data_IF_432374126458
#
_entry.id   IF_432374126458
#
_cell.length_a   1.000
_cell.length_b   1.000
_cell.length_c   1.000
_cell.angle_alpha   90.00
_cell.angle_beta   90.00
_cell.angle_gamma   90.00
#
_symmetry.space_group_name_H-M   'P 1'
#
loop_
_entity.id
_entity.type
_entity.pdbx_description
1 polymer ?
#
# COMPACT_ATOMS: atom_id res chain seq x y z
N UNK A 1 -40.81 -19.14 10.69
CA UNK A 1 -39.55 -19.17 10.93
C UNK A 1 -39.04 -17.50 10.50
N UNK A 2 -38.30 -17.17 12.01
CA UNK A 2 -37.57 -16.08 12.24
C UNK A 2 -36.37 -16.03 11.54
N UNK A 3 -35.89 -15.82 10.34
CA UNK A 3 -34.53 -16.01 10.03
C UNK A 3 -33.97 -15.08 11.19
N UNK A 4 -33.18 -15.68 11.88
CA UNK A 4 -31.88 -14.74 12.76
C UNK A 4 -30.74 -14.34 12.12
N UNK A 5 -30.55 -13.30 11.49
CA UNK A 5 -29.67 -12.07 10.64
C UNK A 5 -28.90 -12.45 11.38
N UNK A 6 -27.84 -13.52 10.75
CA UNK A 6 -26.43 -13.23 11.91
C UNK A 6 -26.03 -12.31 11.88
N UNK A 7 -25.75 -11.26 13.02
CA UNK A 7 -24.98 -9.96 12.76
C UNK A 7 -24.11 -9.66 11.78
N UNK A 8 -24.16 -9.10 11.01
CA UNK A 8 -22.94 -8.47 10.18
C UNK A 8 -22.27 -8.19 10.98
N UNK A 9 -20.84 -8.38 10.92
CA UNK A 9 -19.60 -7.70 11.84
C UNK A 9 -19.57 -6.70 11.48
N UNK A 10 -19.51 -5.56 12.53
CA UNK A 10 -19.96 -4.62 12.10
C UNK A 10 -18.74 -3.65 11.86
N UNK A 11 -18.40 -2.08 10.48
CA UNK A 11 -17.23 -1.58 10.45
C UNK A 11 -17.05 -1.23 11.68
N UNK A 12 -15.80 -0.69 11.66
CA UNK A 12 -14.47 -0.08 12.07
C UNK A 12 -13.90 0.86 12.39
N UNK A 13 -14.77 2.41 12.72
CA UNK A 13 -14.42 3.54 12.27
C UNK A 13 -14.04 4.41 14.28
N UNK A 14 -14.18 3.56 14.54
CA UNK A 14 -14.25 4.46 16.20
C UNK A 14 -12.62 5.48 15.91
N UNK A 15 -12.70 6.16 16.99
CA UNK A 15 -10.96 7.12 17.25
C UNK A 15 -9.75 6.16 17.12
N UNK A 16 -10.27 5.46 17.78
CA UNK A 16 -8.78 4.41 18.28
C UNK A 16 -8.38 3.46 16.99
N UNK A 17 -9.23 2.63 16.23
CA UNK A 17 -8.92 2.31 14.84
C UNK A 17 -8.40 3.56 14.32
N UNK A 18 -8.99 4.22 13.87
CA UNK A 18 -8.44 5.29 13.04
C UNK A 18 -7.06 5.70 13.40
N UNK A 19 -6.68 6.49 14.45
CA UNK A 19 -5.44 6.67 14.87
C UNK A 19 -4.55 6.43 15.16
N UNK A 20 -4.85 4.87 15.79
CA UNK A 20 -4.01 4.04 15.92
C UNK A 20 -3.71 3.06 14.99
N UNK A 21 -4.48 2.62 13.70
CA UNK A 21 -4.58 2.21 12.33
C UNK A 21 -2.95 2.96 11.78
N UNK A 22 -3.71 4.34 11.59
CA UNK A 22 -2.77 5.52 10.91
C UNK A 22 -1.35 5.42 11.25
N UNK A 23 -1.61 5.48 12.91
CA UNK A 23 0.00 5.37 13.19
C UNK A 23 1.01 3.98 13.36
N UNK A 24 0.05 2.95 13.50
CA UNK A 24 1.02 2.07 12.95
C UNK A 24 1.40 1.91 11.45
N UNK A 25 0.59 1.73 10.45
CA UNK A 25 1.23 2.09 8.93
C UNK A 25 2.40 3.62 8.59
N UNK A 26 2.43 4.56 9.85
CA UNK A 26 3.25 5.03 9.44
C UNK A 26 4.75 4.80 10.09
N UNK A 27 4.07 3.98 11.74
CA UNK A 27 5.57 3.35 11.90
C UNK A 27 6.47 2.19 10.97
N UNK A 28 5.42 1.52 10.50
CA UNK A 28 5.70 0.58 9.24
C UNK A 28 6.69 0.94 8.02
N UNK A 29 5.86 1.83 7.85
CA UNK A 29 6.47 2.64 6.37
C UNK A 29 8.09 3.33 7.33
N UNK A 30 8.02 3.75 8.24
CA UNK A 30 9.25 4.59 8.74
C UNK A 30 10.41 3.06 9.00
N UNK A 31 10.22 1.98 9.26
CA UNK A 31 10.92 1.16 9.51
C UNK A 31 11.03 0.43 8.17
N UNK A 32 10.03 -0.15 7.30
CA UNK A 32 10.73 -0.33 5.88
C UNK A 32 11.11 0.68 5.21
N UNK A 33 11.33 2.25 5.26
CA UNK A 33 12.30 2.69 4.52
C UNK A 33 13.62 2.63 5.15
N UNK A 34 13.87 2.67 6.29
CA UNK A 34 15.21 2.48 7.11
C UNK A 34 15.54 1.49 6.57
N UNK A 35 15.22 0.06 6.75
CA UNK A 35 15.52 -0.94 6.04
C UNK A 35 16.04 -0.87 4.39
N UNK A 36 15.47 -0.08 4.06
CA UNK A 36 15.09 -0.24 2.48
C UNK A 36 16.73 0.46 2.55
N UNK A 37 16.87 1.82 3.17
CA UNK A 37 18.09 2.48 3.17
C UNK A 37 19.48 1.86 3.76
N UNK A 38 19.39 1.20 4.68
CA UNK A 38 20.09 0.36 5.37
C UNK A 38 20.92 -0.84 4.22
N UNK A 39 19.93 -1.29 3.65
CA UNK A 39 20.23 -3.23 2.93
C UNK A 39 20.71 -1.91 1.56
N UNK A 40 20.30 -0.69 1.22
CA UNK A 40 20.91 -0.13 -0.18
C UNK A 40 21.85 -0.17 -0.02
N UNK A 41 22.85 0.15 0.81
CA UNK A 41 24.32 0.58 1.12
C UNK A 41 25.39 -0.52 1.10
N UNK A 42 24.30 -1.96 0.91
CA UNK A 42 25.41 -3.17 1.29
C UNK A 42 25.08 -3.77 -0.15
N UNK A 43 24.20 -3.49 -0.92
CA UNK A 43 23.86 -3.94 -2.18
C UNK A 43 24.02 -3.51 -3.28
N UNK A 44 23.71 -4.21 -4.28
CA UNK A 44 24.42 -3.36 -5.58
C UNK A 44 23.63 -4.26 -7.15
N UNK A 45 23.44 -3.31 -7.79
CA UNK A 45 23.16 -4.02 -9.46
C UNK A 45 22.28 -5.09 -8.90
N UNK A 46 21.89 -6.00 -9.84
CA UNK A 46 20.24 -7.19 -9.85
C UNK A 46 20.01 -7.32 -8.43
N UNK A 47 20.96 -7.69 -7.37
CA UNK A 47 20.58 -8.15 -6.08
C UNK A 47 19.74 -7.11 -5.29
N UNK A 48 20.04 -5.75 -5.05
CA UNK A 48 19.74 -4.47 -4.87
C UNK A 48 18.11 -4.51 -5.62
N UNK A 49 17.97 -4.46 -6.65
CA UNK A 49 16.67 -4.08 -7.22
C UNK A 49 15.94 -5.64 -7.19
N UNK A 50 16.19 -6.48 -6.56
CA UNK A 50 15.17 -7.43 -6.33
C UNK A 50 14.84 -7.36 -4.98
N UNK A 51 15.86 -6.83 -3.80
CA UNK A 51 15.19 -7.02 -2.45
C UNK A 51 14.56 -5.43 -2.17
N UNK A 52 14.72 -4.52 -3.12
CA UNK A 52 13.90 -3.59 -3.16
C UNK A 52 12.11 -3.78 -3.84
N UNK A 53 12.60 -4.89 -5.12
CA UNK A 53 11.27 -5.17 -5.84
C UNK A 53 9.99 -5.61 -4.38
N UNK A 54 11.10 -6.63 -3.73
CA UNK A 54 10.57 -7.09 -2.79
C UNK A 54 9.60 -6.30 -1.48
N UNK A 55 10.36 -5.50 -1.27
CA UNK A 55 10.09 -4.61 -0.06
C UNK A 55 8.70 -3.35 -0.35
N UNK A 56 8.92 -3.33 -1.60
CA UNK A 56 7.83 -2.42 -2.43
C UNK A 56 6.61 -3.78 -2.84
N UNK A 57 7.12 -4.43 -2.74
CA UNK A 57 5.77 -5.56 -3.08
C UNK A 57 4.70 -5.69 -1.71
N UNK A 58 5.81 -5.60 -0.51
CA UNK A 58 5.55 -6.03 0.97
C UNK A 58 4.49 -5.01 1.28
N UNK A 59 5.16 -3.74 1.21
CA UNK A 59 5.18 -2.55 1.91
C UNK A 59 3.34 -1.97 0.83
N UNK A 60 3.86 -2.43 -0.57
CA UNK A 60 2.12 -2.28 -1.36
C UNK A 60 1.10 -3.11 -0.80
N UNK A 61 1.23 -4.38 -0.94
CA UNK A 61 0.24 -5.10 0.21
C UNK A 61 -0.28 -4.86 1.26
N UNK A 62 0.70 -4.36 2.23
CA UNK A 62 0.55 -4.00 3.49
C UNK A 62 -0.80 -2.64 3.64
N UNK A 63 -0.12 -1.77 2.85
CA UNK A 63 -1.16 -0.43 2.75
C UNK A 63 -2.15 -0.33 1.77
N UNK A 64 -2.27 -1.65 1.12
CA UNK A 64 -3.40 -1.54 0.25
C UNK A 64 -4.55 -2.36 1.05
N UNK A 65 -4.02 -3.63 2.15
CA UNK A 65 -5.05 -4.57 2.49
C UNK A 65 -5.41 -4.32 3.89
N UNK A 66 -4.25 -3.82 4.97
CA UNK A 66 -4.52 -3.43 6.13
C UNK A 66 -5.19 -2.41 7.10
N UNK A 67 -5.44 -1.53 6.04
CA UNK A 67 -6.44 -0.59 6.54
C UNK A 67 -7.88 -1.68 6.25
N UNK A 68 -8.06 -2.58 5.39
CA UNK A 68 -9.07 -2.85 4.96
C UNK A 68 -9.50 -3.71 6.26
N UNK A 69 -8.41 -4.74 6.82
CA UNK A 69 -8.56 -5.58 7.88
C UNK A 69 -9.34 -5.33 8.81
N UNK A 70 -8.42 -3.88 9.22
CA UNK A 70 -9.00 -2.89 10.72
C UNK A 70 -10.59 -2.63 10.44
N UNK A 71 -10.58 -1.97 9.59
CA UNK A 71 -12.11 -1.19 9.03
C UNK A 71 -13.19 -2.13 8.50
N UNK A 72 -12.99 -3.09 8.07
CA UNK A 72 -13.92 -3.94 7.42
C UNK A 72 -14.80 -3.15 6.71
N UNK A 73 -14.45 -2.76 5.91
CA UNK A 73 -15.26 -2.10 4.54
C UNK A 73 -16.50 -2.63 3.70
N UNK A 74 -17.50 -2.29 4.66
CA UNK A 74 -19.17 -2.95 3.48
C UNK A 74 -20.12 -2.10 2.93
N UNK A 75 -19.62 -0.48 3.26
CA UNK A 75 -20.40 0.18 3.27
C UNK A 75 -19.20 1.45 2.09
N UNK A 76 -19.73 2.43 1.28
CA UNK A 76 -19.27 3.57 0.63
C UNK A 76 -18.59 3.93 1.75
N UNK A 77 -18.99 4.57 2.49
CA UNK A 77 -18.37 5.44 3.72
C UNK A 77 -16.95 4.78 4.14
N UNK A 78 -17.52 3.15 4.28
CA UNK A 78 -16.02 2.07 5.29
C UNK A 78 -15.47 2.02 3.97
N UNK A 79 -15.40 2.29 2.93
CA UNK A 79 -14.20 2.39 1.94
C UNK A 79 -13.45 3.85 2.14
N UNK A 80 -14.28 4.88 2.17
CA UNK A 80 -13.76 6.08 2.37
C UNK A 80 -12.65 6.40 3.72
N UNK A 81 -13.23 5.91 4.70
CA UNK A 81 -12.16 5.41 5.86
C UNK A 81 -11.21 5.00 5.97
N UNK A 82 -11.10 3.71 5.06
CA UNK A 82 -10.10 3.35 5.01
C UNK A 82 -8.91 3.65 4.17
N UNK A 83 -9.61 4.39 2.89
CA UNK A 83 -8.45 5.46 2.30
C UNK A 83 -7.92 6.79 3.47
N UNK A 84 -8.66 7.23 4.67
CA UNK A 84 -8.44 8.14 5.84
C UNK A 84 -7.71 7.28 6.30
N UNK A 85 -7.26 6.12 6.86
CA UNK A 85 -5.91 5.31 7.15
C UNK A 85 -5.30 5.70 6.49
N UNK A 86 -4.78 5.08 5.07
CA UNK A 86 -3.66 5.47 4.14
C UNK A 86 -3.19 6.72 4.76
N UNK A 87 -4.14 7.16 4.56
CA UNK A 87 -3.93 9.14 4.59
C UNK A 87 -2.55 9.19 6.00
N UNK A 88 -3.63 9.30 7.04
CA UNK A 88 -3.06 9.22 8.47
C UNK A 88 -1.81 8.41 8.62
N UNK A 89 -1.35 7.45 8.02
CA UNK A 89 -0.22 6.24 7.73
C UNK A 89 0.63 7.27 7.32
N UNK A 90 0.67 7.85 6.11
CA UNK A 90 1.30 8.81 5.26
C UNK A 90 1.67 9.79 5.71
N UNK A 91 1.29 10.48 6.87
CA UNK A 91 1.26 11.85 7.60
C UNK A 91 1.86 11.66 8.85
N UNK A 92 1.75 10.26 9.28
CA UNK A 92 2.59 9.62 10.34
C UNK A 92 3.88 9.62 10.13
N UNK A 93 4.34 8.64 8.64
CA UNK A 93 5.58 8.59 8.71
C UNK A 93 6.47 9.74 8.04
N UNK A 94 5.25 10.56 7.15
CA UNK A 94 6.53 12.19 7.02
C UNK A 94 6.52 13.04 8.01
N UNK A 95 5.95 13.24 9.24
CA UNK A 95 6.62 13.50 10.79
C UNK A 95 7.36 12.63 11.31
N UNK A 96 7.62 10.96 10.86
CA UNK A 96 8.81 10.55 11.45
C UNK A 96 9.84 10.53 10.61
N UNK A 97 9.73 10.88 9.61
CA UNK A 97 10.56 11.12 7.85
C UNK A 97 11.79 12.59 8.44
N UNK A 98 10.77 13.29 8.54
CA UNK A 98 11.21 14.65 8.93
C UNK A 98 12.07 15.21 9.89
N UNK A 99 11.16 14.49 11.08
CA UNK A 99 11.82 14.39 12.56
C UNK A 99 12.63 13.70 12.75
N UNK A 100 13.09 12.55 12.48
CA UNK A 100 14.14 11.80 12.64
C UNK A 100 14.93 11.10 11.71
N UNK A 101 14.39 10.74 11.15
CA UNK A 101 15.24 9.83 10.04
C UNK A 101 16.18 10.67 9.02
N UNK A 102 15.82 11.99 8.61
CA UNK A 102 16.42 12.96 7.63
C UNK A 102 17.70 13.66 8.60
N UNK A 103 17.46 14.44 9.52
CA UNK A 103 18.35 14.61 10.97
C UNK A 103 19.47 13.56 10.91
N UNK A 104 18.92 12.50 11.03
CA UNK A 104 19.75 11.22 10.95
C UNK A 104 21.11 10.94 9.50
N UNK A 105 20.60 11.73 8.45
CA UNK A 105 20.99 11.55 7.29
C UNK A 105 20.97 9.66 6.75
N UNK A 106 19.85 9.18 7.22
CA UNK A 106 19.50 7.55 6.99
C UNK A 106 19.93 7.62 5.84
N UNK A 107 19.29 8.66 4.33
CA UNK A 107 19.79 8.29 3.07
C UNK A 107 19.78 9.98 2.18
N UNK A 108 20.23 9.60 1.54
CA UNK A 108 20.83 10.78 0.82
C UNK A 108 19.64 11.28 0.03
N UNK A 109 18.95 12.63 0.79
CA UNK A 109 17.38 12.90 -0.19
C UNK A 109 17.93 13.64 -1.52
N UNK A 110 17.44 12.99 -3.14
CA UNK A 110 17.59 13.57 -3.69
C UNK A 110 16.59 14.63 -4.24
N UNK A 111 15.59 15.04 -3.33
CA UNK A 111 14.63 15.34 -3.47
C UNK A 111 14.86 16.86 -2.67
N UNK A 112 16.01 17.11 -2.47
CA UNK A 112 16.16 18.24 -1.74
C UNK A 112 16.96 19.06 -2.94
N UNK A 113 17.59 18.03 -3.43
CA UNK A 113 18.15 18.64 -5.01
C UNK A 113 17.29 19.33 -6.31
N UNK A 114 16.04 18.44 -6.06
CA UNK A 114 15.01 18.72 -7.38
C UNK A 114 13.69 19.90 -6.30
N UNK A 115 13.44 20.29 -5.14
CA UNK A 115 12.62 21.03 -5.10
C UNK A 115 13.35 22.34 -3.52
N UNK A 116 14.54 22.49 -3.94
CA UNK A 116 15.40 23.20 -2.97
C UNK A 116 15.39 23.11 -1.75
N UNK A 117 15.13 21.70 -0.77
CA UNK A 117 15.14 21.42 0.07
C UNK A 117 13.70 21.53 0.74
N UNK A 118 12.70 22.39 -0.29
CA UNK A 118 11.31 21.91 0.30
C UNK A 118 10.79 20.67 -0.12
N UNK A 119 10.26 20.03 1.32
CA UNK A 119 9.09 18.98 1.20
C UNK A 119 8.19 19.12 0.38
N UNK A 120 7.58 20.51 0.08
CA UNK A 120 6.24 20.32 0.19
C UNK A 120 5.17 19.80 -1.54
N UNK A 121 6.18 19.23 -2.28
CA UNK A 121 6.13 18.96 -3.67
C UNK A 121 5.81 17.65 -3.86
N UNK A 122 6.42 16.76 -2.90
CA UNK A 122 6.94 15.38 -2.80
C UNK A 122 5.99 15.06 -2.14
N UNK A 123 5.83 15.60 -0.74
CA UNK A 123 4.86 15.16 0.12
C UNK A 123 3.18 14.49 0.28
N UNK A 124 2.78 15.68 -1.00
CA UNK A 124 1.12 15.40 -1.64
C UNK A 124 1.27 13.96 -2.08
N UNK A 125 2.18 13.71 -3.47
CA UNK A 125 2.67 12.19 -4.00
C UNK A 125 2.36 11.17 -3.41
N UNK A 126 3.10 10.90 -1.72
CA UNK A 126 3.43 9.97 -0.90
C UNK A 126 1.62 9.97 -0.24
N UNK A 127 0.93 11.19 0.00
CA UNK A 127 -0.51 10.99 0.72
C UNK A 127 -1.34 10.32 -0.28
N UNK A 128 -1.16 11.25 -1.22
CA UNK A 128 -2.22 10.73 -2.69
C UNK A 128 -1.38 9.20 -2.99
N UNK A 129 -0.61 8.62 -2.95
CA UNK A 129 -0.75 7.14 -3.04
C UNK A 129 -0.60 6.16 -2.03
N UNK A 130 -0.63 6.71 -1.06
CA UNK A 130 -0.83 5.49 0.31
C UNK A 130 -2.76 5.67 0.44
N UNK A 131 -3.17 6.92 0.01
CA UNK A 131 -4.67 6.96 -0.33
C UNK A 131 -5.51 6.00 -1.16
N UNK A 132 -4.83 5.94 -2.17
CA UNK A 132 -4.98 5.23 -3.24
C UNK A 132 -5.02 3.65 -3.36
N UNK A 133 -3.52 3.32 -2.66
CA UNK A 133 -3.63 1.91 -2.54
C UNK A 133 -4.67 1.17 -1.47
N UNK A 134 -4.76 2.52 -0.35
CA UNK A 134 -5.88 1.84 0.68
C UNK A 134 -7.21 1.86 0.24
N UNK A 135 -7.71 3.17 -0.39
CA UNK A 135 -8.89 2.90 -1.26
C UNK A 135 -9.35 1.93 -2.17
N UNK A 136 -8.63 1.48 -3.22
CA UNK A 136 -8.66 0.71 -4.23
C UNK A 136 -8.96 -0.71 -3.52
N UNK A 137 -7.76 -1.23 -2.56
CA UNK A 137 -7.49 -2.69 -1.64
C UNK A 137 -8.72 -2.23 -0.83
N UNK A 138 -9.47 -1.51 -0.38
CA UNK A 138 -10.65 -1.61 0.26
C UNK A 138 -12.24 -1.91 -0.71
N UNK A 139 -11.85 -1.55 -1.64
CA UNK A 139 -12.93 -1.91 -2.92
C UNK A 139 -13.50 -3.42 -3.04
N UNK A 140 -11.81 -3.40 -3.37
CA UNK A 140 -11.12 -4.96 -3.44
C UNK A 140 -11.65 -6.13 -2.85
N UNK A 141 -11.28 -5.79 -1.35
CA UNK A 141 -11.75 -6.14 -0.10
C UNK A 141 -13.41 -6.75 0.54
N UNK A 142 -13.75 -5.15 0.21
CA UNK A 142 -15.10 -5.65 0.11
C UNK A 142 -16.13 -6.27 -0.68
N UNK A 143 -15.47 -6.60 -1.51
CA UNK A 143 -16.28 -7.52 -3.05
C UNK A 143 -15.86 -8.93 -2.95
N UNK A 144 -14.71 -8.77 -2.33
CA UNK A 144 -13.69 -10.44 -2.33
C UNK A 144 -13.63 -11.13 -1.43
N UNK A 145 -13.33 -10.29 0.17
CA UNK A 145 -13.01 -10.64 1.49
C UNK A 145 -14.25 -11.12 1.66
N UNK A 146 -14.78 -12.00 2.14
CA UNK A 146 -15.78 -12.30 2.67
C UNK A 146 -15.49 -12.05 4.57
N UNK A 147 -14.26 -12.43 4.72
CA UNK A 147 -13.87 -12.92 6.56
C UNK A 147 -12.24 -12.39 6.27
N UNK A 148 -11.66 -11.82 7.51
CA UNK A 148 -10.12 -11.56 7.59
C UNK A 148 -9.17 -12.73 7.39
N UNK A 149 -9.63 -13.82 7.61
CA UNK A 149 -8.63 -15.34 6.89
C UNK A 149 -8.64 -15.28 5.45
N UNK A 150 -9.63 -14.32 4.53
CA UNK A 150 -9.43 -14.35 3.04
C UNK A 150 -8.16 -13.74 2.81
N UNK A 151 -8.05 -12.69 3.19
CA UNK A 151 -6.77 -11.23 2.91
C UNK A 151 -6.04 -11.79 2.76
N UNK A 152 -5.57 -12.73 2.58
CA UNK A 152 -3.92 -13.42 2.50
C UNK A 152 -4.36 -13.84 1.21
N UNK A 153 -5.62 -14.57 0.67
CA UNK A 153 -5.42 -15.01 -0.28
C UNK A 153 -6.08 -13.42 -1.70
N UNK A 154 -6.40 -12.55 -1.06
CA UNK A 154 -6.82 -11.53 -2.30
C UNK A 154 -5.63 -10.59 -2.39
N UNK A 155 -4.97 -10.37 -1.46
CA UNK A 155 -3.39 -10.24 -1.66
C UNK A 155 -2.42 -11.04 -2.49
N UNK A 156 -2.24 -11.97 -1.99
CA UNK A 156 -1.77 -13.13 -3.07
C UNK A 156 -2.11 -12.59 -4.37
N UNK A 157 -3.37 -12.74 -4.78
CA UNK A 157 -4.27 -12.31 -5.98
C UNK A 157 -3.36 -11.22 -6.89
N UNK A 158 -3.32 -9.79 -5.94
CA UNK A 158 -2.89 -8.35 -6.21
C UNK A 158 -1.44 -8.72 -6.51
N UNK A 159 -1.07 -9.17 -5.54
CA UNK A 159 0.73 -9.56 -6.40
C UNK A 159 1.38 -10.55 -7.20
N UNK A 160 0.54 -11.53 -7.58
CA UNK A 160 0.41 -12.35 -8.37
C UNK A 160 -0.08 -11.75 -9.95
N UNK A 161 -1.05 -10.26 -9.65
CA UNK A 161 -1.14 -9.91 -10.62
C UNK A 161 -0.07 -8.84 -11.29
N UNK A 162 0.48 -7.90 -10.04
CA UNK A 162 1.46 -7.08 -9.77
C UNK A 162 2.58 -7.55 -10.46
N UNK A 163 3.18 -8.99 -10.11
CA UNK A 163 4.23 -9.73 -10.86
C UNK A 163 4.01 -9.64 -12.51
N UNK A 164 2.56 -10.10 -12.54
CA UNK A 164 2.76 -10.24 -14.11
C UNK A 164 2.61 -9.20 -15.23
N UNK A 165 2.02 -7.97 -14.58
CA UNK A 165 2.07 -6.47 -15.22
C UNK A 165 3.96 -6.40 -15.59
N UNK A 166 4.72 -6.21 -14.39
CA UNK A 166 5.54 -6.13 -14.38
C UNK A 166 6.85 -6.53 -15.01
N UNK A 167 6.63 -7.80 -15.32
CA UNK A 167 7.25 -9.31 -15.89
C UNK A 167 7.16 -8.67 -17.69
N UNK A 168 5.51 -8.28 -17.91
CA UNK A 168 5.19 -7.68 -19.26
C UNK A 168 6.17 -6.37 -19.54
N UNK A 169 6.05 -5.55 -18.79
CA UNK A 169 6.93 -3.71 -18.89
C UNK A 169 7.80 -4.46 -19.37
N UNK A 170 9.25 -5.10 -18.38
CA UNK A 170 10.65 -5.95 -18.52
C UNK A 170 10.47 -6.21 -19.76
N UNK A 171 9.98 -7.50 -19.85
CA UNK A 171 10.22 -8.51 -21.62
C UNK A 171 9.74 -7.64 -22.61
N UNK A 172 9.09 -6.85 -22.26
CA UNK A 172 8.32 -6.11 -23.93
C UNK A 172 9.42 -4.85 -24.26
N UNK A 173 10.25 -4.34 -23.06
CA UNK A 173 11.48 -3.67 -23.08
C UNK A 173 10.82 -2.02 -23.34
N UNK A 174 9.24 -1.95 -22.00
CA UNK A 174 8.53 -0.86 -22.35
C UNK A 174 9.08 -0.11 -21.34
N UNK A 175 9.83 -1.14 -19.72
CA UNK A 175 10.67 -0.55 -18.80
C UNK A 175 11.66 -1.32 -18.54
N UNK A 176 12.84 -0.55 -17.80
CA UNK A 176 14.03 -1.58 -17.29
C UNK A 176 13.64 -2.35 -15.84
N UNK A 177 14.18 -3.55 -15.95
CA UNK A 177 13.65 -4.00 -14.74
C UNK A 177 14.87 -3.42 -13.35
N UNK A 178 13.83 -2.90 -12.47
CA UNK A 178 14.20 -1.63 -11.42
C UNK A 178 12.52 -2.01 -10.79
N UNK A 179 12.97 -1.77 -9.09
CA UNK A 179 11.98 -1.85 -8.51
C UNK A 179 10.56 -0.36 -8.78
N UNK A 180 10.88 0.78 -9.42
CA UNK A 180 10.05 1.28 -9.77
C UNK A 180 8.82 0.64 -10.67
N UNK A 181 9.73 0.22 -11.25
CA UNK A 181 8.77 -0.40 -12.65
C UNK A 181 7.86 -2.43 -12.15
N UNK A 182 8.66 -2.35 -11.32
CA UNK A 182 7.65 -3.45 -9.84
C UNK A 182 6.59 -2.67 -9.31
N UNK A 183 6.98 -1.76 -8.76
CA UNK A 183 5.60 -0.37 -8.01
C UNK A 183 4.41 -0.49 -8.96
N UNK A 184 4.95 0.12 -10.11
CA UNK A 184 4.23 0.25 -11.44
C UNK A 184 3.53 -1.17 -11.86
N UNK A 185 3.73 -2.05 -11.89
CA UNK A 185 3.56 -3.25 -12.38
C UNK A 185 1.92 -3.59 -11.21
N UNK A 186 2.90 -3.61 -10.07
CA UNK A 186 1.80 -3.79 -8.59
C UNK A 186 0.75 -2.69 -8.57
N UNK A 187 0.65 -1.29 -8.85
CA UNK A 187 -0.29 -0.60 -8.82
C UNK A 187 -0.92 -0.95 -9.67
N UNK A 188 -0.94 -0.75 -11.63
CA UNK A 188 -1.67 -2.18 -12.55
C UNK A 188 -2.34 -3.05 -12.34
N UNK A 189 -1.61 -4.08 -11.31
CA UNK A 189 -2.31 -5.63 -11.16
C UNK A 189 -3.33 -4.67 -10.12
N UNK A 190 -3.49 -3.79 -8.98
CA UNK A 190 -4.43 -3.84 -8.20
C UNK A 190 -5.66 -3.28 -8.99
N UNK A 191 -5.39 -1.83 -10.17
CA UNK A 191 -6.37 -1.36 -11.18
C UNK A 191 -7.28 -2.91 -11.47
N UNK A 192 -6.04 -3.61 -12.50
CA UNK A 192 -7.02 -4.59 -12.57
C UNK A 192 -7.58 -5.93 -12.07
N UNK A 193 -7.03 -6.14 -10.86
CA UNK A 193 -7.70 -6.90 -9.82
C UNK A 193 -9.05 -6.33 -9.51
N UNK A 194 -9.36 -4.80 -9.21
CA UNK A 194 -10.38 -3.97 -9.13
C UNK A 194 -11.38 -4.37 -10.72
N UNK A 195 -11.17 -4.32 -11.47
CA UNK A 195 -12.02 -4.30 -12.26
C UNK A 195 -12.35 -5.61 -12.61
N UNK A 196 -11.15 -7.01 -12.17
CA UNK A 196 -12.04 -8.13 -12.18
C UNK A 196 -12.84 -9.11 -11.08
N UNK A 197 -13.18 -7.75 -9.78
CA UNK A 197 -13.86 -8.13 -8.77
C UNK A 197 -14.92 -7.87 -9.47
N UNK A 198 -15.25 -6.79 -10.53
CA UNK A 198 -16.37 -6.36 -10.28
C UNK A 198 -17.16 -7.51 -11.42
N UNK A 199 -16.81 -8.44 -12.34
CA UNK A 199 -16.88 -8.73 -12.97
C UNK A 199 -17.99 -10.16 -12.88
N UNK A 200 -18.43 -10.45 -12.63
CA UNK A 200 -20.21 -11.14 -12.15
C UNK A 200 -18.81 -13.03 -12.27
N UNK A 201 -18.56 -13.72 -11.47
CA UNK A 201 -18.41 -14.97 -11.90
C UNK A 201 -19.12 -16.27 -12.59
N UNK A 202 -19.13 -16.59 -13.82
CA UNK A 202 -19.84 -16.93 -14.35
C UNK A 202 -19.92 -18.75 -13.69
N UNK A 203 -21.49 -18.64 -13.05
CA UNK A 203 -21.68 -19.97 -12.47
C UNK A 203 -21.98 -20.90 -13.53
#
# INVERSE_FOLDING_TARGET
MTSATTPSAAEHYDVRTMVGGGLKLGLVTAVGVALFALLSRGLQGTVETLVQSVLVLAGGAVFTYAPAIWVRPRSIDGIAWTATLGLLGSVAFTVIDTAVLRPLDMYHWTWDAIGGGSGFWYIPIWWMGATFLAWIGAWVASREAGEPASFGKVAAKTLGLGLGFAVVLVVSGVAPFHAATVALGYALGLIAHLALSVIPARR
#
